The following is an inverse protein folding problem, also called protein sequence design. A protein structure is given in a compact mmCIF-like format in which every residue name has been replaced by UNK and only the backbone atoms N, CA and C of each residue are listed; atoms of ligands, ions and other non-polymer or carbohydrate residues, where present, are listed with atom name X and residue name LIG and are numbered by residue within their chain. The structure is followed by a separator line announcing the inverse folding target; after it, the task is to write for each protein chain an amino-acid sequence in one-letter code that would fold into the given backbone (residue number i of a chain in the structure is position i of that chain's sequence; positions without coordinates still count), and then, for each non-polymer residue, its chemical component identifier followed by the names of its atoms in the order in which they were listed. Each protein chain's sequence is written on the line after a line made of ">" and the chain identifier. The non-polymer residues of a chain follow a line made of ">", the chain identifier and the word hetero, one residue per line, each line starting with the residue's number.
data_IF_853794355662
#
_entry.id   IF_853794355662
#
_cell.length_a   1.000
_cell.length_b   1.000
_cell.length_c   1.000
_cell.angle_alpha   90.00
_cell.angle_beta   90.00
_cell.angle_gamma   90.00
#
_symmetry.space_group_name_H-M   'P 1'
#
loop_
_entity.id
_entity.type
_entity.pdbx_description
1 polymer ?
#
# COMPACT_ATOMS: atom_id res chain seq x y z
N UNK A 1 17.30 3.27 -2.69
CA UNK A 1 16.31 3.06 -2.60
C UNK A 1 15.96 4.00 -0.88
N UNK A 2 15.98 4.78 -0.66
CA UNK A 2 15.61 5.34 0.81
C UNK A 2 14.50 4.57 1.43
N UNK A 3 14.76 3.45 2.39
CA UNK A 3 13.81 3.15 3.39
C UNK A 3 13.93 4.31 4.30
N UNK A 4 13.06 4.59 4.73
CA UNK A 4 12.60 5.42 6.09
C UNK A 4 12.56 4.66 7.27
N UNK A 5 13.99 4.29 7.70
CA UNK A 5 14.10 3.20 9.08
C UNK A 5 14.41 3.72 10.47
N UNK A 6 13.44 4.70 10.38
CA UNK A 6 12.80 5.81 11.59
C UNK A 6 12.11 4.95 12.39
N UNK A 7 12.69 4.56 13.86
CA UNK A 7 11.40 3.41 14.33
C UNK A 7 10.45 3.30 14.79
N UNK A 8 9.74 3.48 13.73
CA UNK A 8 8.03 3.61 14.01
C UNK A 8 7.44 2.46 13.28
N UNK A 9 8.15 1.47 13.72
CA UNK A 9 7.31 0.14 13.15
C UNK A 9 6.30 -0.22 14.22
N UNK A 10 4.99 -0.14 13.13
CA UNK A 10 3.59 -0.06 13.50
C UNK A 10 3.55 -1.37 14.27
N UNK A 11 3.33 -2.46 15.49
CA UNK A 11 3.52 -3.56 15.89
C UNK A 11 2.02 -4.22 15.20
N UNK A 12 2.61 -5.23 14.44
CA UNK A 12 1.82 -5.73 13.34
C UNK A 12 2.67 -7.17 12.64
N UNK A 13 2.06 -8.01 11.32
CA UNK A 13 2.47 -9.36 10.74
C UNK A 13 2.04 -8.88 9.66
N UNK A 14 4.13 -8.58 9.26
CA UNK A 14 3.63 -8.27 7.14
C UNK A 14 2.78 -9.51 6.78
N UNK A 15 2.40 -8.53 5.95
CA UNK A 15 1.04 -9.79 4.97
C UNK A 15 2.34 -10.47 4.15
N UNK A 16 1.66 -11.88 3.80
CA UNK A 16 2.08 -12.89 3.06
C UNK A 16 1.39 -13.20 1.77
N UNK A 17 2.02 -13.49 0.89
CA UNK A 17 1.06 -13.88 -0.60
C UNK A 17 1.57 -15.43 -0.90
N UNK A 18 1.09 -16.19 -0.61
CA UNK A 18 0.31 -18.21 -1.63
C UNK A 18 0.43 -17.71 -2.77
N UNK A 19 1.38 -17.40 -3.60
CA UNK A 19 1.41 -17.70 -5.20
C UNK A 19 1.79 -19.16 -5.92
N UNK A 20 0.59 -19.63 -6.47
CA UNK A 20 0.64 -20.98 -7.39
C UNK A 20 0.64 -20.57 -8.41
N UNK A 21 1.44 -21.26 -9.03
CA UNK A 21 2.05 -21.38 -10.63
C UNK A 21 1.95 -22.46 -11.34
N UNK A 22 0.88 -22.70 -12.69
CA UNK A 22 0.33 -23.44 -13.13
C UNK A 22 1.10 -23.71 -14.77
N UNK A 23 1.68 -24.97 -15.53
CA UNK A 23 2.61 -24.85 -16.36
C UNK A 23 2.26 -23.84 -17.70
N UNK A 24 1.22 -23.46 -17.82
CA UNK A 24 0.80 -22.00 -18.90
C UNK A 24 1.34 -21.02 -18.10
N UNK A 25 2.13 -21.07 -16.85
CA UNK A 25 2.41 -19.60 -16.54
C UNK A 25 2.01 -18.92 -15.80
N UNK A 26 0.25 -19.33 -15.69
CA UNK A 26 -0.58 -18.56 -14.76
C UNK A 26 -0.61 -18.45 -13.26
N UNK A 27 -0.98 -17.68 -12.60
CA UNK A 27 -0.65 -16.99 -11.25
C UNK A 27 -1.77 -17.56 -10.61
N UNK A 28 -1.98 -17.56 -9.66
CA UNK A 28 -2.95 -17.79 -8.55
C UNK A 28 -2.95 -17.29 -7.15
N UNK A 29 -3.23 -15.93 -7.30
CA UNK A 29 -2.75 -15.28 -5.44
C UNK A 29 -3.62 -15.63 -4.45
N UNK A 30 -3.19 -16.23 -3.52
CA UNK A 30 -4.17 -16.01 -2.11
C UNK A 30 -3.10 -15.13 -1.21
N UNK A 31 -3.90 -14.04 -0.50
CA UNK A 31 -3.16 -13.06 -0.42
C UNK A 31 -4.01 -12.71 1.63
N UNK A 32 -2.79 -13.00 1.98
CA UNK A 32 -3.10 -12.64 3.81
C UNK A 32 -2.62 -11.13 3.63
N UNK A 33 -3.02 -9.94 3.87
CA UNK A 33 -3.00 -8.71 3.88
C UNK A 33 -2.13 -8.48 5.44
N UNK A 34 -2.12 -8.75 6.70
CA UNK A 34 -1.84 -8.75 7.60
C UNK A 34 -1.40 -6.93 8.18
N UNK A 35 -0.54 -6.36 8.21
CA UNK A 35 -0.26 -5.03 8.35
C UNK A 35 -1.07 -4.25 7.48
N UNK A 36 -0.98 -4.59 6.55
CA UNK A 36 -1.49 -3.68 4.89
C UNK A 36 -2.67 -3.24 4.80
N UNK A 37 -3.60 -4.44 5.84
CA UNK A 37 -4.74 -4.20 6.30
C UNK A 37 -5.13 -2.83 7.07
N UNK A 38 -4.43 -1.91 8.15
CA UNK A 38 -4.10 -0.86 8.57
C UNK A 38 -4.10 0.04 8.22
N UNK A 39 -3.51 0.13 6.77
CA UNK A 39 -3.14 1.46 6.49
C UNK A 39 -4.09 2.45 6.04
N UNK A 40 -3.77 3.87 6.19
CA UNK A 40 -4.35 4.89 6.95
C UNK A 40 -3.88 6.01 6.30
N UNK A 41 -4.94 7.50 6.38
CA UNK A 41 -4.34 8.10 5.97
C UNK A 41 -3.29 8.85 6.86
N UNK A 42 -2.85 8.14 8.09
CA UNK A 42 -1.49 8.93 8.54
C UNK A 42 -0.57 8.15 8.53
N UNK A 43 -0.29 7.02 7.86
CA UNK A 43 0.81 6.70 7.30
C UNK A 43 1.49 7.62 5.91
N UNK A 44 0.28 8.16 5.55
CA UNK A 44 0.93 9.26 4.53
C UNK A 44 2.10 10.19 4.77
N UNK A 45 2.88 10.10 3.64
CA UNK A 45 4.16 10.84 3.71
C UNK A 45 3.41 11.99 2.99
N UNK A 46 3.00 12.74 3.05
CA UNK A 46 2.81 14.13 2.48
C UNK A 46 3.55 15.12 1.09
N UNK A 47 4.98 15.15 1.63
CA UNK A 47 6.18 15.69 1.00
C UNK A 47 6.27 14.81 -0.18
N UNK A 48 6.65 13.98 0.08
CA UNK A 48 6.80 12.61 -1.09
C UNK A 48 6.13 12.90 -2.41
N UNK A 49 5.04 12.74 -1.74
CA UNK A 49 4.13 13.20 -3.03
C UNK A 49 3.87 14.35 -3.55
N UNK A 50 4.48 15.30 -3.02
CA UNK A 50 4.02 16.89 -3.81
C UNK A 50 5.14 16.94 -4.15
N UNK A 51 6.53 15.98 -4.08
CA UNK A 51 8.04 16.52 -4.28
C UNK A 51 7.79 15.17 -5.69
N UNK A 52 6.78 14.21 -6.18
CA UNK A 52 6.67 13.45 -7.27
C UNK A 52 6.08 13.74 -8.32
N UNK A 53 6.59 13.47 -9.45
CA UNK A 53 5.70 14.08 -11.07
C UNK A 53 4.52 12.77 -10.97
N UNK A 54 4.42 11.81 -10.43
CA UNK A 54 2.81 10.54 -10.66
C UNK A 54 2.99 10.31 -9.26
N UNK A 55 1.77 9.70 -8.86
CA UNK A 55 1.55 8.66 -8.02
C UNK A 55 0.88 7.83 -8.52
N UNK A 56 1.12 5.97 -8.57
CA UNK A 56 0.58 4.82 -8.57
C UNK A 56 -0.01 4.40 -7.70
N UNK A 57 -1.49 4.35 -7.68
CA UNK A 57 -1.98 3.54 -6.36
C UNK A 57 -3.00 2.00 -7.29
N UNK A 58 -2.43 1.20 -6.63
CA UNK A 58 -2.90 0.01 -7.09
C UNK A 58 -4.68 -0.04 -6.39
N UNK A 59 -5.14 -0.62 -7.04
CA UNK A 59 -7.05 -0.89 -6.84
C UNK A 59 -7.29 -1.35 -5.48
N UNK A 60 -6.14 -2.68 -4.87
CA UNK A 60 -6.30 -3.25 -4.22
C UNK A 60 -6.04 -2.66 -2.50
N UNK A 61 -5.79 -1.41 -2.65
CA UNK A 61 -5.74 -0.32 -1.69
C UNK A 61 -7.33 -0.26 -0.93
N UNK A 62 -8.11 -0.56 -2.19
CA UNK A 62 -9.49 0.00 -1.85
C UNK A 62 -10.01 -1.31 -0.94
N UNK A 63 -9.43 -2.36 -0.74
CA UNK A 63 -9.81 -3.59 0.23
C UNK A 63 -10.65 -3.01 1.59
N UNK A 64 -9.96 -2.36 2.46
CA UNK A 64 -10.45 -1.71 3.75
C UNK A 64 -10.53 -0.39 3.39
N UNK A 65 -11.69 -0.22 4.76
CA UNK A 65 -12.28 1.19 4.38
C UNK A 65 -11.14 2.28 5.03
N UNK A 66 -9.95 1.97 5.79
CA UNK A 66 -9.33 2.85 5.95
C UNK A 66 -8.22 3.28 4.54
N UNK A 67 -7.73 2.16 4.20
CA UNK A 67 -6.72 1.91 3.27
C UNK A 67 -7.64 2.89 1.73
N UNK A 68 -8.75 2.63 1.58
CA UNK A 68 -9.53 3.65 0.28
C UNK A 68 -9.69 5.29 0.93
N UNK A 69 -10.16 5.22 1.94
CA UNK A 69 -9.80 6.86 2.70
C UNK A 69 -8.12 7.49 2.39
N UNK A 70 -7.20 6.43 2.72
CA UNK A 70 -5.66 7.06 2.47
C UNK A 70 -5.91 7.18 0.96
N UNK A 71 -6.01 6.21 0.29
CA UNK A 71 -6.25 6.49 -1.44
C UNK A 71 -6.53 7.22 -2.08
N UNK A 72 -7.76 8.00 -1.68
CA UNK A 72 -8.56 9.35 -1.75
C UNK A 72 -7.80 10.56 -1.58
N UNK A 73 -7.28 10.39 0.13
CA UNK A 73 -6.47 11.83 0.48
C UNK A 73 -5.22 11.38 -0.82
N UNK A 74 -4.26 10.91 -1.08
CA UNK A 74 -3.39 10.72 -1.54
C UNK A 74 -3.47 11.44 -2.89
N UNK A 75 -4.56 10.85 -3.96
CA UNK A 75 -5.19 11.56 -4.60
C UNK A 75 -5.79 12.84 -4.43
N UNK A 76 -5.95 13.52 -3.71
CA UNK A 76 -5.94 14.78 -3.68
C UNK A 76 -5.11 15.63 -3.05
N UNK A 77 -3.94 15.22 -2.29
CA UNK A 77 -2.71 16.01 -2.68
C UNK A 77 -1.66 15.74 -3.90
N UNK A 78 -2.16 14.94 -5.09
CA UNK A 78 -1.57 14.36 -6.06
C UNK A 78 -1.89 16.05 -7.33
N UNK A 79 -3.12 16.46 -6.84
CA UNK A 79 -4.13 16.83 -7.61
C UNK A 79 -3.52 18.74 -7.16
N UNK A 80 -3.08 19.13 -5.63
CA UNK A 80 -2.20 20.40 -5.56
C UNK A 80 -1.16 21.00 -6.42
#
# INVERSE_FOLDING_TARGET
>A
VDYQTDNRYKDGITGTCLVMITPDAERTLNSFLGINATLSEHDIVQEAIINSDYVYLEAYMVLSPSSRVAAIRIREIAEE
#
